data_IF_817573021695
#
_entry.id   IF_817573021695
#
_cell.length_a   1.000
_cell.length_b   1.000
_cell.length_c   1.000
_cell.angle_alpha   90.00
_cell.angle_beta   90.00
_cell.angle_gamma   90.00
#
_symmetry.space_group_name_H-M   'P 1'
#
loop_
_entity.id
_entity.type
_entity.pdbx_description
1 polymer ?
#
# COMPACT_ATOMS: atom_id res chain seq x y z
N UNK A 1 -5.10 16.25 -6.12
CA UNK A 1 -5.69 15.30 -5.78
C UNK A 1 -6.12 14.79 -4.11
N UNK A 2 -7.64 14.68 -4.23
CA UNK A 2 -7.65 13.95 -2.45
C UNK A 2 -8.15 12.48 -2.82
N UNK A 3 -7.14 11.55 -1.87
CA UNK A 3 -7.62 10.27 -2.02
C UNK A 3 -7.34 9.36 -0.84
N UNK A 4 -8.14 8.52 -0.28
CA UNK A 4 -8.30 7.90 0.58
C UNK A 4 -8.23 6.60 1.28
N UNK A 5 -6.89 5.69 2.07
CA UNK A 5 -7.26 4.38 2.36
C UNK A 5 -7.81 4.22 3.28
N UNK A 6 -8.64 2.56 3.28
CA UNK A 6 -9.90 2.32 3.96
C UNK A 6 -9.95 1.04 3.89
N UNK A 7 -10.06 -0.04 5.08
CA UNK A 7 -10.75 -0.97 5.13
C UNK A 7 -12.19 -1.27 4.64
N UNK A 8 -12.69 -0.30 3.86
CA UNK A 8 -14.05 -0.52 3.76
C UNK A 8 -15.44 -0.85 4.50
N UNK A 9 -15.18 -1.02 5.85
CA UNK A 9 -16.25 -1.30 6.95
C UNK A 9 -17.12 -0.80 6.99
N UNK A 10 -16.88 0.43 6.69
CA UNK A 10 -18.20 1.93 6.53
C UNK A 10 -18.17 2.72 5.37
N UNK A 11 -17.59 2.47 4.21
CA UNK A 11 -17.43 3.37 3.30
C UNK A 11 -19.57 3.37 2.57
N UNK A 12 -20.04 2.67 2.70
CA UNK A 12 -21.44 2.78 2.90
C UNK A 12 -22.00 4.05 2.86
N UNK A 13 -21.73 4.38 4.60
CA UNK A 13 -22.29 5.52 5.18
C UNK A 13 -21.74 6.73 5.20
N UNK A 14 -20.47 7.07 4.11
CA UNK A 14 -19.84 8.08 3.46
C UNK A 14 -19.95 8.47 1.83
N UNK A 15 -20.84 7.65 1.29
CA UNK A 15 -20.66 7.67 -0.07
C UNK A 15 -21.05 9.52 -0.66
N UNK A 16 -22.09 9.74 -0.50
CA UNK A 16 -22.16 10.99 -0.53
C UNK A 16 -21.25 12.31 -0.11
N UNK A 17 -20.36 11.82 1.08
CA UNK A 17 -19.74 12.61 1.82
C UNK A 17 -18.37 12.49 0.89
N UNK A 18 -17.52 11.23 0.52
CA UNK A 18 -17.03 11.28 -0.35
C UNK A 18 -17.22 12.25 -1.66
N UNK A 19 -18.15 12.09 -2.48
CA UNK A 19 -18.84 12.50 -3.61
C UNK A 19 -18.75 13.97 -3.01
N UNK A 20 -19.45 14.79 -2.33
CA UNK A 20 -19.08 16.32 -1.89
C UNK A 20 -17.75 16.51 -1.46
N UNK A 21 -16.71 15.89 -1.25
CA UNK A 21 -15.61 16.16 -1.06
C UNK A 21 -14.72 16.27 -2.59
N UNK A 22 -15.23 15.93 -3.27
CA UNK A 22 -14.67 15.93 -5.03
C UNK A 22 -13.46 14.18 -5.06
N UNK A 23 -13.73 13.14 -3.98
CA UNK A 23 -12.93 12.27 -3.63
C UNK A 23 -13.34 11.24 -4.87
N UNK A 24 -12.37 11.19 -5.84
CA UNK A 24 -12.99 10.60 -7.35
C UNK A 24 -12.48 8.96 -7.09
N UNK A 25 -11.05 8.53 -6.09
CA UNK A 25 -9.76 7.51 -5.95
C UNK A 25 -9.83 6.86 -4.64
N UNK A 26 -10.41 6.10 -4.54
CA UNK A 26 -10.23 5.51 -2.98
C UNK A 26 -9.53 4.01 -3.11
N UNK A 27 -8.31 3.98 -2.43
CA UNK A 27 -7.44 2.62 -2.04
C UNK A 27 -8.06 1.54 -0.83
N UNK A 28 -8.56 0.60 -0.58
CA UNK A 28 -9.45 -0.36 -0.02
C UNK A 28 -8.33 -1.52 -0.01
N UNK A 29 -7.96 -1.66 1.80
CA UNK A 29 -6.77 -2.55 2.01
C UNK A 29 -7.59 -4.16 2.03
N UNK A 30 -7.39 -5.40 1.34
CA UNK A 30 -8.09 -6.51 1.09
C UNK A 30 -7.12 -7.46 0.79
N UNK A 31 -6.55 -8.36 2.15
CA UNK A 31 -5.49 -9.16 2.00
C UNK A 31 -6.13 -10.31 1.34
N UNK A 32 -7.06 -10.77 1.02
CA UNK A 32 -7.84 -12.41 0.75
C UNK A 32 -9.14 -12.25 0.19
N UNK A 33 -9.22 -12.78 -0.35
CA UNK A 33 -11.07 -13.02 -1.35
C UNK A 33 -11.53 -14.24 -0.67
N UNK A 34 -10.87 -15.03 0.40
CA UNK A 34 -11.74 -16.07 1.33
C UNK A 34 -12.12 -15.98 2.43
N UNK A 35 -13.29 -15.98 2.96
CA UNK A 35 -13.59 -15.60 3.74
C UNK A 35 -13.12 -16.30 5.49
N UNK A 36 -12.66 -17.12 5.34
CA UNK A 36 -12.30 -18.69 6.83
C UNK A 36 -10.35 -17.63 6.54
N UNK A 37 -9.99 -17.21 5.54
CA UNK A 37 -8.72 -16.68 5.89
C UNK A 37 -8.48 -15.20 5.89
N UNK A 38 -10.04 -14.12 5.59
CA UNK A 38 -10.48 -12.94 6.12
C UNK A 38 -10.04 -13.05 7.90
N UNK A 39 -11.12 -14.26 8.54
CA UNK A 39 -11.31 -14.15 9.67
C UNK A 39 -9.65 -14.41 10.60
N UNK A 40 -9.14 -15.36 9.69
CA UNK A 40 -7.55 -15.78 10.34
C UNK A 40 -6.47 -14.65 10.04
N UNK A 41 -6.87 -13.50 9.42
CA UNK A 41 -5.83 -12.15 9.15
C UNK A 41 -6.49 -11.11 10.42
N UNK A 42 -7.42 -11.38 9.91
CA UNK A 42 -8.38 -9.89 10.62
C UNK A 42 -8.62 -10.11 12.00
N UNK A 43 -9.32 -11.14 12.31
CA UNK A 43 -10.00 -11.78 13.51
C UNK A 43 -11.43 -11.24 13.40
N UNK A 44 -12.19 -10.81 12.55
CA UNK A 44 -13.17 -10.28 12.15
C UNK A 44 -14.15 -10.94 11.09
N UNK A 45 -15.20 -11.81 11.85
CA UNK A 45 -16.37 -11.90 10.50
C UNK A 45 -17.36 -10.71 10.47
N UNK A 46 -16.82 -9.82 9.28
CA UNK A 46 -17.29 -9.11 8.41
C UNK A 46 -16.76 -9.10 7.23
N UNK A 47 -16.89 -9.89 6.33
CA UNK A 47 -15.71 -9.98 4.91
C UNK A 47 -17.03 -10.01 4.18
N UNK A 48 -18.08 -10.17 4.19
CA UNK A 48 -19.70 -10.06 3.58
C UNK A 48 -20.05 -8.18 3.47
N UNK A 49 -19.59 -8.25 4.35
CA UNK A 49 -19.96 -6.49 4.81
C UNK A 49 -19.16 -5.83 4.08
N UNK A 50 -18.08 -5.95 4.15
CA UNK A 50 -16.59 -5.26 3.72
C UNK A 50 -16.77 -5.78 2.32
N UNK A 51 -17.10 -6.67 1.46
CA UNK A 51 -17.22 -7.03 0.07
C UNK A 51 -18.45 -6.37 -0.88
N UNK A 52 -19.42 -6.33 0.11
CA UNK A 52 -20.21 -5.91 -0.48
C UNK A 52 -20.42 -3.86 -0.82
N UNK A 53 -19.40 -3.37 0.37
CA UNK A 53 -19.09 -2.24 0.12
C UNK A 53 -18.24 -1.20 -0.52
N UNK A 54 -17.40 -2.61 -1.23
CA UNK A 54 -16.34 -2.11 -2.09
C UNK A 54 -17.11 -2.40 -3.49
N UNK A 55 -18.23 -3.25 -4.01
CA UNK A 55 -19.17 -3.32 -4.80
C UNK A 55 -19.61 -2.67 -4.81
N UNK A 56 -19.89 -1.83 -3.72
CA UNK A 56 -20.84 -0.71 -3.95
C UNK A 56 -19.80 0.90 -4.60
N UNK A 57 -18.53 0.51 -4.13
CA UNK A 57 -17.93 1.94 -4.24
C UNK A 57 -17.75 1.77 -5.58
N UNK A 58 -17.32 0.60 -6.87
CA UNK A 58 -17.42 0.52 -7.50
C UNK A 58 -18.78 0.83 -8.72
N UNK A 59 -19.43 0.11 -8.27
CA UNK A 59 -20.79 0.65 -8.80
C UNK A 59 -21.04 2.16 -8.82
N UNK A 60 -20.72 3.25 -7.53
CA UNK A 60 -21.25 4.57 -7.88
C UNK A 60 -19.78 5.02 -8.30
N UNK A 61 -18.91 4.51 -9.41
CA UNK A 61 -18.44 4.94 -10.15
C UNK A 61 -16.85 5.69 -9.93
N UNK A 62 -16.29 5.03 -8.16
CA UNK A 62 -15.35 5.58 -7.69
C UNK A 62 -14.13 5.04 -8.42
N UNK A 63 -12.87 5.29 -8.12
CA UNK A 63 -11.76 4.67 -8.84
C UNK A 63 -11.15 4.01 -7.88
N UNK A 64 -11.60 2.75 -7.95
CA UNK A 64 -11.23 1.51 -6.53
C UNK A 64 -9.94 1.04 -6.95
N UNK A 65 -8.86 1.32 -5.86
CA UNK A 65 -7.81 0.22 -6.02
C UNK A 65 -7.72 0.02 -4.46
N UNK A 66 -7.27 -1.98 -5.09
CA UNK A 66 -7.56 -2.65 -3.85
C UNK A 66 -5.74 -2.45 -3.09
N UNK A 67 -5.40 -2.83 -2.18
CA UNK A 67 -4.29 -2.98 -1.64
C UNK A 67 -4.15 -4.21 -1.39
N UNK A 68 -3.36 -5.67 -1.88
CA UNK A 68 -2.93 -6.51 -0.75
C UNK A 68 -1.82 -7.05 -0.77
N UNK A 69 -1.81 -7.18 0.64
CA UNK A 69 -0.41 -7.30 0.99
C UNK A 69 0.36 -8.46 1.13
N UNK A 70 0.82 -9.53 0.14
CA UNK A 70 1.19 -10.80 -0.20
C UNK A 70 2.30 -11.32 0.45
N UNK A 71 1.94 -12.48 1.43
CA UNK A 71 2.60 -13.33 1.75
C UNK A 71 2.76 -14.66 1.55
N UNK A 72 3.98 -15.36 1.66
CA UNK A 72 3.83 -16.56 1.77
C UNK A 72 3.35 -17.72 2.08
N UNK A 73 2.93 -18.53 1.93
CA UNK A 73 2.16 -19.22 2.78
C UNK A 73 1.19 -18.97 3.47
N UNK A 74 0.46 -17.99 3.01
CA UNK A 74 -0.58 -17.05 3.75
C UNK A 74 -2.21 -16.96 2.12
N UNK A 75 -1.77 -15.77 1.09
CA UNK A 75 -2.14 -15.56 0.60
C UNK A 75 -1.88 -15.56 -1.25
N UNK A 76 -0.63 -16.01 -1.13
CA UNK A 76 0.20 -15.87 -2.48
C UNK A 76 -0.66 -16.57 -3.56
N UNK A 77 -1.64 -17.84 -3.08
CA UNK A 77 -2.55 -18.49 -4.40
C UNK A 77 -3.34 -18.10 -4.76
N UNK A 78 -3.49 -16.60 -4.17
CA UNK A 78 -5.08 -16.07 -4.58
C UNK A 78 -4.48 -14.83 -5.22
N UNK A 79 -3.40 -14.94 -5.93
CA UNK A 79 -2.78 -13.92 -6.94
C UNK A 79 -3.80 -13.90 -8.32
N UNK A 80 -3.80 -15.46 -8.82
CA UNK A 80 -4.96 -15.39 -10.14
C UNK A 80 -6.12 -14.89 -9.98
N UNK A 81 -6.71 -15.17 -9.04
CA UNK A 81 -8.12 -15.15 -8.45
C UNK A 81 -8.58 -13.53 -8.10
N UNK A 82 -7.14 -12.76 -7.72
CA UNK A 82 -7.40 -11.45 -7.69
C UNK A 82 -6.99 -10.67 -9.07
N UNK A 83 -6.46 -11.12 -9.83
CA UNK A 83 -6.28 -10.81 -11.15
C UNK A 83 -7.52 -11.00 -11.72
N UNK A 84 -8.15 -12.52 -12.01
CA UNK A 84 -9.39 -12.95 -12.15
C UNK A 84 -10.51 -11.90 -12.44
N UNK A 85 -10.56 -11.36 -10.69
CA UNK A 85 -12.22 -10.09 -10.69
C UNK A 85 -11.60 -8.66 -11.38
N UNK A 86 -10.17 -8.80 -11.38
CA UNK A 86 -9.91 -7.66 -12.48
C UNK A 86 -11.21 -7.84 -14.36
N UNK A 87 -11.11 -9.03 -14.83
CA UNK A 87 -11.80 -9.19 -16.14
C UNK A 87 -13.14 -8.39 -16.46
N UNK A 88 -14.10 -8.88 -15.40
CA UNK A 88 -15.63 -7.90 -15.40
C UNK A 88 -15.79 -6.33 -14.64
N UNK A 89 -14.50 -6.50 -14.12
CA UNK A 89 -14.96 -4.96 -13.50
C UNK A 89 -13.94 -4.19 -13.54
N UNK A 90 -13.83 -2.43 -13.56
CA UNK A 90 -12.87 -1.80 -13.35
C UNK A 90 -12.08 -1.46 -12.09
N UNK A 91 -11.88 -2.43 -11.53
CA UNK A 91 -10.63 -2.59 -10.20
C UNK A 91 -9.45 -2.48 -10.41
N UNK A 92 -8.97 -1.92 -9.75
CA UNK A 92 -7.26 -2.08 -9.66
C UNK A 92 -6.64 -2.31 -8.36
N UNK A 93 -6.17 -3.80 -8.71
CA UNK A 93 -6.01 -4.52 -7.92
C UNK A 93 -4.19 -4.19 -7.89
N UNK A 94 -3.48 -3.99 -6.24
CA UNK A 94 -2.33 -3.79 -6.46
C UNK A 94 -1.80 -4.53 -5.36
N UNK A 95 -0.64 -5.61 -5.94
CA UNK A 95 -0.03 -6.19 -5.19
C UNK A 95 1.23 -5.52 -4.60
N UNK A 96 1.54 -5.40 -3.09
CA UNK A 96 2.57 -4.97 -2.41
C UNK A 96 3.25 -6.48 -1.94
N UNK A 97 4.47 -5.75 -1.71
CA UNK A 97 5.51 -6.85 -1.28
C UNK A 97 5.25 -6.84 0.48
N UNK A 98 5.47 -7.81 0.82
CA UNK A 98 5.18 -7.60 3.05
C UNK A 98 6.78 -7.40 3.27
N UNK A 99 7.14 -5.92 3.55
CA UNK A 99 7.59 -5.15 4.05
C UNK A 99 8.32 -5.20 5.79
N UNK A 100 9.45 -5.02 6.03
CA UNK A 100 10.17 -5.19 7.52
C UNK A 100 9.44 -3.99 7.91
N UNK A 101 8.18 -4.20 9.58
CA UNK A 101 8.00 -3.17 10.07
C UNK A 101 8.31 -3.48 11.76
N UNK A 102 8.38 -2.74 12.72
CA UNK A 102 8.34 -3.01 14.39
C UNK A 102 7.07 -4.23 14.64
N UNK A 103 7.20 -4.97 15.37
CA UNK A 103 6.19 -6.82 15.60
C UNK A 103 5.25 -7.11 14.42
N UNK A 104 5.75 -6.65 13.44
CA UNK A 104 4.94 -7.55 11.96
C UNK A 104 5.32 -8.89 11.78
N UNK A 105 6.65 -9.09 12.78
CA UNK A 105 7.33 -10.49 12.31
C UNK A 105 8.08 -10.73 10.96
N UNK A 106 8.10 -10.01 10.11
CA UNK A 106 8.66 -9.77 8.89
C UNK A 106 10.15 -10.84 9.08
N UNK A 107 9.96 -11.52 7.47
CA UNK A 107 11.45 -12.10 7.30
C UNK A 107 11.32 -12.28 5.92
N UNK A 108 12.16 -12.91 5.51
CA UNK A 108 12.75 -12.79 3.93
C UNK A 108 12.25 -14.28 3.62
N UNK A 109 11.67 -15.26 3.98
CA UNK A 109 11.18 -16.63 3.66
C UNK A 109 9.81 -15.77 3.24
N UNK A 110 8.79 -15.30 4.27
CA UNK A 110 7.54 -14.68 4.31
C UNK A 110 7.13 -13.82 2.89
N UNK A 111 8.18 -13.08 2.51
CA UNK A 111 7.93 -12.14 1.13
C UNK A 111 7.97 -12.99 -0.31
N UNK A 112 7.06 -12.12 -0.80
CA UNK A 112 6.87 -12.83 -2.34
C UNK A 112 7.05 -11.78 -3.10
N UNK A 113 8.33 -11.74 -3.70
CA UNK A 113 8.96 -11.12 -4.15
C UNK A 113 8.15 -10.47 -5.67
N UNK A 114 8.49 -9.11 -6.57
CA UNK A 114 8.20 -8.84 -7.80
C UNK A 114 8.20 -10.31 -8.91
N UNK A 115 8.88 -10.05 -8.82
CA UNK A 115 9.36 -11.80 -9.86
C UNK A 115 8.40 -12.67 -9.66
N UNK A 116 8.54 -13.11 -9.08
CA UNK A 116 7.54 -14.35 -8.45
C UNK A 116 5.75 -13.92 -8.66
N UNK A 117 5.63 -12.59 -8.13
CA UNK A 117 3.81 -12.11 -8.60
C UNK A 117 3.40 -12.33 -10.35
N UNK A 118 4.61 -11.61 -10.73
CA UNK A 118 4.66 -11.70 -12.25
C UNK A 118 4.66 -13.07 -12.84
N UNK A 119 5.84 -14.00 -12.49
CA UNK A 119 5.94 -15.41 -12.75
C UNK A 119 4.65 -16.08 -12.78
N UNK A 120 3.92 -15.81 -11.67
CA UNK A 120 2.54 -16.70 -11.32
C UNK A 120 1.64 -16.09 -12.18
N UNK A 121 1.56 -14.18 -12.45
CA UNK A 121 0.41 -13.75 -13.14
C UNK A 121 0.61 -14.72 -14.11
N UNK A 122 1.84 -14.92 -15.25
CA UNK A 122 2.14 -15.23 -16.46
C UNK A 122 1.70 -16.76 -16.67
N UNK A 123 1.20 -17.62 -15.44
CA UNK A 123 1.10 -19.14 -16.04
C UNK A 123 -0.49 -18.88 -15.77
N UNK A 124 -0.94 -17.83 -16.14
CA UNK A 124 -2.36 -17.85 -17.01
C UNK A 124 -3.13 -16.82 -17.55
N UNK A 125 -2.52 -15.56 -17.43
CA UNK A 125 -2.52 -14.33 -17.95
C UNK A 125 -1.37 -13.81 -19.17
N UNK A 126 -1.81 -13.63 -20.40
CA UNK A 126 -1.17 -12.51 -20.72
C UNK A 126 -1.42 -11.35 -20.77
N UNK A 127 -0.63 -10.13 -20.37
CA UNK A 127 -0.70 -8.74 -20.43
C UNK A 127 0.39 -7.85 -20.63
N UNK A 128 0.33 -6.66 -20.41
CA UNK A 128 1.32 -5.68 -21.12
C UNK A 128 1.80 -4.77 -19.82
N UNK A 129 2.55 -4.48 -19.79
CA UNK A 129 3.50 -3.54 -19.03
C UNK A 129 2.62 -2.03 -19.05
N UNK A 130 2.19 -1.40 -18.57
CA UNK A 130 1.96 0.41 -18.39
C UNK A 130 2.67 1.46 -18.05
N UNK A 131 2.39 2.32 -18.78
CA UNK A 131 3.51 3.54 -18.17
C UNK A 131 3.23 3.72 -17.16
N UNK A 132 4.32 4.02 -16.25
CA UNK A 132 3.90 4.46 -15.08
C UNK A 132 4.25 6.12 -14.99
N UNK A 133 3.00 6.81 -14.04
CA UNK A 133 3.14 8.25 -14.29
C UNK A 133 4.71 8.78 -13.57
N UNK A 134 5.22 10.06 -13.41
CA UNK A 134 6.25 10.02 -12.58
C UNK A 134 5.68 10.31 -11.29
N UNK A 135 7.41 9.72 -10.50
CA UNK A 135 7.00 9.31 -8.91
C UNK A 135 6.28 8.20 -8.48
N UNK A 136 5.76 7.54 -9.34
CA UNK A 136 4.38 6.51 -9.04
C UNK A 136 5.64 5.39 -8.75
N UNK A 137 4.55 4.42 -7.38
CA UNK A 137 5.26 3.43 -6.55
C UNK A 137 4.85 1.77 -7.67
N UNK A 138 3.66 2.34 -7.83
CA UNK A 138 2.96 0.82 -8.50
C UNK A 138 3.27 0.45 -9.83
N UNK A 139 4.33 -0.35 -10.25
CA UNK A 139 4.92 -0.86 -11.71
C UNK A 139 2.69 -1.59 -11.89
N UNK A 140 2.44 -0.67 -13.24
CA UNK A 140 1.06 -1.12 -13.41
C UNK A 140 1.25 -2.17 -14.92
N UNK A 141 -0.10 -3.05 -15.15
CA UNK A 141 0.03 -4.20 -15.81
C UNK A 141 -1.41 -4.18 -16.27
N UNK A 142 -1.94 -4.53 -17.60
CA UNK A 142 -3.04 -4.70 -18.31
C UNK A 142 -3.01 -6.17 -18.67
N UNK A 143 -4.13 -6.61 -18.28
CA UNK A 143 -4.09 -8.37 -18.56
C UNK A 143 -4.67 -7.99 -19.74
N UNK A 144 -4.92 -9.15 -20.71
CA UNK A 144 -5.67 -8.80 -22.11
C UNK A 144 -7.03 -8.98 -21.57
N UNK A 145 -7.79 -8.64 -22.50
CA UNK A 145 -9.21 -8.76 -22.44
C UNK A 145 -9.86 -8.50 -20.70
N UNK A 146 -9.51 -7.78 -19.99
CA UNK A 146 -9.98 -7.54 -18.65
C UNK A 146 -10.21 -5.99 -18.70
N UNK A 147 -11.49 -5.62 -17.98
CA UNK A 147 -11.52 -3.92 -17.98
C UNK A 147 -10.73 -3.68 -16.83
N UNK A 148 -10.51 -4.28 -15.79
CA UNK A 148 -9.56 -3.70 -14.91
C UNK A 148 -7.85 -3.94 -14.94
N UNK A 149 -7.18 -3.29 -13.94
CA UNK A 149 -5.69 -3.53 -13.98
C UNK A 149 -5.31 -4.28 -12.70
N UNK A 150 -3.91 -4.96 -12.82
CA UNK A 150 -3.36 -5.06 -12.02
C UNK A 150 -1.96 -4.26 -11.56
N UNK A 151 -1.15 -4.17 -10.53
CA UNK A 151 0.05 -3.63 -10.15
C UNK A 151 0.84 -4.47 -9.15
N UNK A 152 2.04 -4.22 -9.05
CA UNK A 152 3.09 -4.41 -8.18
C UNK A 152 3.71 -3.22 -7.12
N UNK A 153 3.45 -2.95 -6.20
CA UNK A 153 4.35 -2.44 -5.38
C UNK A 153 5.40 -2.71 -4.71
N UNK A 154 6.99 -2.94 -5.70
CA UNK A 154 8.09 -3.36 -5.35
C UNK A 154 9.01 -2.90 -4.19
N UNK A 155 8.66 -2.52 -3.14
CA UNK A 155 9.37 -1.61 -2.08
C UNK A 155 10.89 -2.78 -1.76
N UNK A 156 10.46 -3.77 -2.27
CA UNK A 156 12.20 -4.40 -1.64
C UNK A 156 12.74 -5.31 -2.25
N UNK A 157 12.13 -5.76 -3.24
CA UNK A 157 12.88 -6.65 -4.59
C UNK A 157 13.36 -5.84 -5.86
N UNK A 158 12.33 -4.43 -5.84
CA UNK A 158 12.93 -3.56 -6.72
C UNK A 158 12.67 -2.03 -6.45
N UNK A 159 13.40 -1.24 -5.66
CA UNK A 159 12.83 -0.20 -5.05
C UNK A 159 12.42 0.79 -5.77
N UNK A 160 11.96 1.76 -5.67
CA UNK A 160 11.82 3.02 -6.57
C UNK A 160 12.20 4.21 -5.90
N UNK A 161 12.93 4.05 -4.89
CA UNK A 161 13.50 5.21 -4.36
C UNK A 161 14.35 6.35 -5.41
N UNK A 162 14.46 6.22 -6.22
CA UNK A 162 15.18 7.56 -7.10
C UNK A 162 14.33 8.42 -7.75
N UNK A 163 13.10 7.95 -7.91
CA UNK A 163 11.86 9.35 -8.13
C UNK A 163 11.12 9.29 -6.82
N UNK A 164 11.33 9.26 -5.72
CA UNK A 164 10.50 9.40 -4.45
C UNK A 164 10.46 10.76 -3.83
N UNK A 165 9.32 11.19 -4.10
CA UNK A 165 9.07 12.90 -3.70
C UNK A 165 8.07 12.60 -2.41
N UNK A 166 7.63 11.26 -1.49
CA UNK A 166 6.86 11.24 -0.32
C UNK A 166 7.35 11.48 0.58
N UNK A 167 6.52 12.19 1.61
CA UNK A 167 5.91 12.72 2.71
C UNK A 167 5.05 12.44 3.54
N UNK A 168 5.34 11.75 4.74
CA UNK A 168 4.40 11.54 5.74
C UNK A 168 4.27 12.16 6.51
N UNK A 169 2.61 12.63 7.08
CA UNK A 169 2.37 13.34 8.50
C UNK A 169 1.49 12.44 9.39
N UNK A 170 2.12 12.10 10.52
CA UNK A 170 1.57 11.23 11.34
C UNK A 170 0.38 11.47 12.19
N UNK A 171 -0.78 10.25 12.57
CA UNK A 171 -1.52 10.97 13.37
C UNK A 171 -1.42 11.99 14.17
N UNK A 172 -0.08 11.93 15.67
CA UNK A 172 0.23 12.08 15.95
C UNK A 172 1.12 13.44 16.03
N UNK A 173 1.24 14.05 15.20
CA UNK A 173 1.26 15.16 14.44
C UNK A 173 3.37 15.04 14.03
N UNK A 174 3.44 14.02 14.12
CA UNK A 174 5.47 13.80 13.65
C UNK A 174 5.33 13.67 11.85
N UNK A 175 6.26 14.04 11.21
CA UNK A 175 6.36 14.53 9.54
C UNK A 175 7.99 13.12 9.94
N UNK A 176 7.83 12.47 8.59
CA UNK A 176 8.82 11.05 7.97
C UNK A 176 8.82 11.18 6.44
N UNK A 177 10.35 11.53 6.15
CA UNK A 177 10.61 11.67 5.13
C UNK A 177 10.55 10.43 4.13
N UNK A 178 10.70 9.16 5.09
CA UNK A 178 10.49 7.75 4.14
C UNK A 178 9.83 7.09 5.11
N UNK A 179 8.59 6.25 4.64
CA UNK A 179 8.51 5.22 5.29
C UNK A 179 9.25 4.39 6.43
N UNK A 180 10.56 4.17 5.74
CA UNK A 180 11.55 3.50 6.68
C UNK A 180 12.44 4.38 7.24
N UNK A 181 12.55 5.46 7.45
CA UNK A 181 13.10 6.78 8.00
C UNK A 181 13.03 6.11 9.89
N UNK A 182 14.04 5.98 10.07
CA UNK A 182 14.22 6.35 12.12
C UNK A 182 13.50 7.55 12.78
N UNK A 183 14.01 8.99 11.35
CA UNK A 183 13.40 9.94 12.16
C UNK A 183 12.28 10.41 11.96
N UNK A 184 11.83 10.92 12.63
CA UNK A 184 10.89 11.87 12.97
C UNK A 184 10.96 13.23 13.39
N UNK A 185 9.82 14.42 12.21
CA UNK A 185 10.19 15.24 12.63
C UNK A 185 9.18 15.96 13.59
N UNK A 186 8.62 16.44 14.90
CA UNK A 186 8.21 16.68 15.75
C UNK A 186 7.33 18.56 15.22
N UNK A 187 6.53 18.17 13.96
CA UNK A 187 5.72 19.26 13.32
C UNK A 187 4.67 19.52 14.73
N UNK A 188 3.83 18.92 15.31
CA UNK A 188 2.51 19.15 16.28
C UNK A 188 3.11 20.36 17.35
N UNK A 189 4.09 20.18 18.10
CA UNK A 189 5.01 20.79 18.93
C UNK A 189 5.32 22.36 18.97
N UNK A 190 5.98 22.20 17.86
CA UNK A 190 6.57 23.25 17.19
C UNK A 190 5.41 24.24 17.12
N UNK A 191 4.29 23.55 15.73
CA UNK A 191 3.17 24.42 15.78
C UNK A 191 2.26 24.84 17.33
N UNK A 192 2.20 23.75 18.44
CA UNK A 192 1.44 24.37 19.68
C UNK A 192 2.46 25.47 20.59
N UNK A 193 3.37 25.61 20.22
CA UNK A 193 4.08 26.66 20.23
C UNK A 193 4.63 27.59 19.92
N UNK A 194 3.37 28.08 18.91
CA UNK A 194 3.30 29.12 17.80
C UNK A 194 4.85 29.45 17.34
N UNK A 195 6.11 28.49 17.01
CA UNK A 195 7.13 28.83 16.19
C UNK A 195 6.95 28.53 14.87
N UNK A 196 7.77 28.97 14.03
CA UNK A 196 7.38 28.42 12.61
C UNK A 196 7.85 26.94 12.00
N UNK A 197 6.94 26.51 11.34
CA UNK A 197 7.20 25.20 11.32
C UNK A 197 7.96 24.72 9.69
N UNK A 198 7.91 26.28 9.05
CA UNK A 198 8.88 25.85 7.57
C UNK A 198 10.33 25.30 7.76
N UNK A 199 11.36 25.65 8.88
CA UNK A 199 12.70 25.22 9.25
C UNK A 199 12.44 23.71 9.24
N UNK A 200 11.74 23.15 10.29
CA UNK A 200 11.86 21.86 10.66
C UNK A 200 11.10 20.76 9.67
N UNK A 201 10.18 21.42 8.38
CA UNK A 201 10.24 20.89 7.32
C UNK A 201 11.20 20.80 6.25
N UNK A 202 11.62 22.07 5.99
CA UNK A 202 12.76 21.70 5.48
C UNK A 202 14.07 20.96 5.36
N UNK A 203 14.22 20.93 7.07
CA UNK A 203 15.21 20.15 7.58
C UNK A 203 14.66 18.17 7.11
N UNK A 204 13.41 18.16 7.26
CA UNK A 204 12.77 17.11 7.31
C UNK A 204 12.85 16.45 5.79
N UNK A 205 13.32 17.18 5.22
CA UNK A 205 13.34 16.90 3.62
C UNK A 205 14.72 16.60 2.94
N UNK A 206 16.01 17.95 3.48
CA UNK A 206 16.80 17.87 2.99
C UNK A 206 17.12 16.09 3.99
N UNK A 207 17.37 16.04 4.76
CA UNK A 207 18.01 14.74 5.63
C UNK A 207 17.32 13.30 4.89
N UNK A 208 16.44 13.26 3.96
CA UNK A 208 15.93 12.43 3.26
C UNK A 208 17.18 11.40 2.73
N UNK A 209 17.31 10.09 3.03
CA UNK A 209 18.07 9.49 2.72
C UNK A 209 17.92 9.26 0.82
N UNK A 210 19.18 8.47 0.51
CA UNK A 210 18.83 7.84 -1.25
C UNK A 210 18.30 7.13 -1.26
N UNK A 211 17.81 5.77 -0.33
CA UNK A 211 16.97 4.64 -0.38
C UNK A 211 16.74 4.17 0.87
N UNK A 212 15.95 3.58 1.58
CA UNK A 212 14.92 2.43 2.40
C UNK A 212 14.90 3.53 3.27
N UNK A 213 14.99 4.61 3.47
CA UNK A 213 14.88 5.59 4.68
C UNK A 213 16.44 5.24 5.53
N UNK A 214 17.56 4.54 4.39
CA UNK A 214 19.09 4.78 5.25
C UNK A 214 19.34 3.72 5.94
N UNK A 215 17.95 2.75 6.51
CA UNK A 215 18.08 1.66 7.39
C UNK A 215 18.59 0.36 6.54
N UNK A 216 18.23 -0.07 5.14
CA UNK A 216 18.96 -0.83 3.92
C UNK A 216 19.44 -0.66 3.30
N UNK A 217 20.83 -1.74 3.51
CA UNK A 217 21.91 -1.01 2.24
C UNK A 217 22.03 -2.94 1.49
N UNK A 218 21.91 -2.73 0.49
CA UNK A 218 21.92 -3.64 -0.84
C UNK A 218 20.42 -4.81 -0.24
N UNK A 219 21.05 -6.11 -0.78
CA UNK A 219 20.50 -7.38 -0.68
C UNK A 219 19.71 -7.50 0.99
N UNK A 220 17.96 -7.06 0.19
CA UNK A 220 17.21 -7.20 1.15
C UNK A 220 17.32 -9.22 1.77
N UNK A 221 17.69 -9.92 1.18
CA UNK A 221 17.52 -11.27 1.23
C UNK A 221 18.86 -11.33 3.28
N UNK A 222 19.25 -9.92 3.15
CA UNK A 222 19.91 -10.02 4.51
C UNK A 222 20.19 -9.11 5.19
N UNK A 223 18.56 -8.72 5.47
CA UNK A 223 17.71 -7.91 6.21
C UNK A 223 17.64 -8.54 7.55
N UNK A 224 18.24 -7.81 8.98
CA UNK A 224 17.82 -8.24 10.38
C UNK A 224 16.55 -7.60 10.46
N UNK A 225 15.76 -8.14 10.46
CA UNK A 225 14.18 -7.45 10.95
C UNK A 225 14.27 -7.12 12.44
N UNK A 226 14.94 -7.83 13.41
CA UNK A 226 14.93 -7.61 14.45
C UNK A 226 15.85 -6.38 14.54
N UNK A 227 16.55 -5.95 13.86
CA UNK A 227 17.14 -4.23 13.50
C UNK A 227 16.45 -3.19 13.34
N UNK A 228 15.38 -3.28 12.91
CA UNK A 228 14.87 -1.84 12.12
C UNK A 228 14.21 -1.12 12.98
N UNK A 229 14.60 -0.31 13.30
CA UNK A 229 14.23 1.01 14.01
C UNK A 229 13.00 1.78 12.86
N UNK A 230 12.11 1.46 13.46
CA UNK A 230 10.51 1.75 13.22
C UNK A 230 8.97 1.68 13.17
N UNK A 231 8.17 2.41 13.73
CA UNK A 231 7.05 2.20 14.32
C UNK A 231 6.41 0.98 13.41
N UNK A 232 5.33 0.69 13.73
CA UNK A 232 4.34 -0.36 13.55
C UNK A 232 3.53 0.50 12.44
N UNK A 233 3.32 0.10 11.12
CA UNK A 233 2.38 0.59 10.38
C UNK A 233 1.40 1.36 10.74
N UNK A 234 0.70 0.44 11.70
CA UNK A 234 -0.85 0.94 12.08
C UNK A 234 -0.80 2.52 12.83
N UNK A 235 0.41 2.65 13.18
CA UNK A 235 1.09 3.98 14.03
C UNK A 235 1.62 5.50 12.85
N UNK A 236 2.06 4.88 11.41
CA UNK A 236 2.35 5.72 10.59
C UNK A 236 1.19 6.00 9.43
N UNK A 237 -0.25 5.56 9.93
CA UNK A 237 -1.06 5.72 8.41
C UNK A 237 -0.48 4.88 7.55
N UNK A 238 -1.09 3.73 7.85
CA UNK A 238 -1.39 2.41 6.43
C UNK A 238 -2.48 1.84 6.48
#
# INVERSE_FOLDING_TARGET
ELTLTTNALRTNEFIDVFKKAGIKSINVSLDTLDKDQFFSITKRNVFDKVWNNIQQLIDEGFHVKVNTVVMRGINETEILDFIEWTKNQAVHVRFIEFMPFDKNQWNTTKMFSYQEILNVAATKYSFIRMKDGFNETAKKFKPLGHEGTFAVISTMSEPFCSSCNRLRLTADGKMKNCLFSKGEADILNVLRNSEDIEPIIKQCVASKAEALGGQFQGDYTKIDATKIENRSMISIGG
#
